data_IF_870892386288
#
_entry.id   IF_870892386288
#
_cell.length_a   1.000
_cell.length_b   1.000
_cell.length_c   1.000
_cell.angle_alpha   90.00
_cell.angle_beta   90.00
_cell.angle_gamma   90.00
#
_symmetry.space_group_name_H-M   'P 1'
#
loop_
_entity.id
_entity.type
_entity.pdbx_description
1 polymer ?
#
# COMPACT_ATOMS: atom_id res chain seq x y z
N UNK A 1 -12.58 2.61 2.39
CA UNK A 1 -11.43 1.61 1.89
C UNK A 1 -10.71 2.02 1.14
N UNK A 2 -9.34 1.66 0.99
CA UNK A 2 -8.56 2.32 -0.38
C UNK A 2 -7.56 1.27 -1.00
N UNK A 3 -7.15 1.05 -1.96
CA UNK A 3 -5.87 0.79 -2.91
C UNK A 3 -4.50 1.21 -2.32
N UNK A 4 -3.66 0.36 -1.93
CA UNK A 4 -2.03 0.77 -2.03
C UNK A 4 -1.39 -0.41 -3.08
N UNK A 5 -0.48 0.51 -3.69
CA UNK A 5 0.50 0.20 -4.49
C UNK A 5 1.95 0.56 -4.06
N UNK A 6 2.90 -0.57 -4.02
CA UNK A 6 4.51 0.24 -3.69
C UNK A 6 5.63 -0.70 -3.63
N UNK A 7 5.14 -2.01 -4.19
CA UNK A 7 6.38 -3.33 -4.19
C UNK A 7 5.31 -4.90 -4.45
N UNK A 8 5.69 -5.83 -4.17
CA UNK A 8 5.32 -7.34 -3.92
C UNK A 8 3.76 -6.76 -2.69
N UNK A 9 2.94 -7.65 -3.25
CA UNK A 9 1.63 -7.54 -3.00
C UNK A 9 1.34 -7.98 -1.46
N UNK A 10 2.53 -9.46 -1.11
CA UNK A 10 2.53 -10.21 -0.10
C UNK A 10 3.13 -8.90 0.90
N UNK A 11 3.91 -8.07 0.75
CA UNK A 11 5.25 -6.96 1.57
C UNK A 11 3.61 -5.90 1.77
N UNK A 12 3.27 -6.04 0.80
CA UNK A 12 2.29 -5.00 1.15
C UNK A 12 0.98 -5.24 2.63
N UNK A 13 0.30 -6.44 2.00
CA UNK A 13 -0.32 -7.37 3.14
C UNK A 13 -0.07 -7.35 4.06
N UNK A 14 1.13 -7.89 4.46
CA UNK A 14 2.12 -8.06 5.63
C UNK A 14 1.82 -6.77 6.87
N UNK A 15 2.50 -5.71 5.89
CA UNK A 15 1.97 -4.43 6.57
C UNK A 15 0.86 -3.95 7.32
N UNK A 16 0.15 -3.40 6.10
CA UNK A 16 -1.34 -3.36 6.54
C UNK A 16 -2.19 -4.51 7.28
N UNK A 17 -1.99 -5.44 7.35
CA UNK A 17 -2.34 -6.40 8.32
C UNK A 17 -2.03 -6.45 9.78
N UNK A 18 -0.62 -5.48 10.21
CA UNK A 18 -0.33 -5.32 11.60
C UNK A 18 -0.96 -3.82 12.42
N UNK A 19 -2.01 -3.16 11.14
CA UNK A 19 -2.41 -2.05 11.64
C UNK A 19 -3.83 -1.95 12.48
N UNK A 20 -3.88 -1.35 13.55
CA UNK A 20 -5.36 -1.26 14.01
C UNK A 20 -5.92 -0.42 13.55
N UNK A 21 -7.44 -1.03 13.54
CA UNK A 21 -8.64 -0.56 12.61
C UNK A 21 -8.40 -1.11 11.28
N UNK A 22 -7.69 -1.90 10.74
CA UNK A 22 -7.39 -2.47 9.73
C UNK A 22 -8.62 -3.50 9.88
N UNK A 23 -9.23 -3.66 8.86
CA UNK A 23 -10.38 -4.65 8.75
C UNK A 23 -10.52 -5.90 8.15
N UNK A 24 -10.05 -5.75 6.51
CA UNK A 24 -9.74 -6.60 5.69
C UNK A 24 -8.09 -6.00 4.64
N UNK A 25 -7.48 -6.87 4.07
CA UNK A 25 -6.76 -6.72 3.33
C UNK A 25 -6.73 -7.69 1.91
N UNK A 26 -6.95 -7.32 1.20
CA UNK A 26 -7.04 -8.23 -0.45
C UNK A 26 -5.93 -7.99 -1.56
N UNK A 27 -5.42 -8.55 -1.75
CA UNK A 27 -4.20 -8.95 -2.47
C UNK A 27 -4.66 -9.24 -3.77
N UNK A 28 -3.92 -8.10 -4.75
CA UNK A 28 -4.43 -8.73 -6.65
C UNK A 28 -3.42 -7.74 -7.05
N UNK A 29 -4.26 -7.63 -8.51
CA UNK A 29 -3.83 -6.46 -9.57
C UNK A 29 -5.04 -5.66 -9.17
N UNK A 30 -4.92 -4.24 -9.27
CA UNK A 30 -5.28 -3.18 -9.58
C UNK A 30 -5.36 -2.39 -10.14
N UNK A 31 -6.61 -2.03 -11.24
CA UNK A 31 -6.34 -1.13 -12.38
C UNK A 31 -6.67 0.31 -12.09
N UNK A 32 -6.16 1.10 -13.08
CA UNK A 32 -7.04 2.93 -12.72
C UNK A 32 -6.98 3.54 -14.10
N UNK A 33 -7.36 4.88 -14.07
CA UNK A 33 -7.59 5.73 -15.22
C UNK A 33 -5.92 5.83 -15.96
N UNK A 34 -6.15 5.62 -17.92
CA UNK A 34 -5.47 5.97 -18.47
C UNK A 34 -4.29 7.75 -17.91
N UNK A 35 -3.17 7.89 -17.84
CA UNK A 35 -2.25 6.95 -18.75
C UNK A 35 -1.47 5.42 -17.42
N UNK A 36 -2.62 5.65 -16.77
CA UNK A 36 -1.80 4.34 -15.45
C UNK A 36 -2.83 3.06 -15.88
N UNK A 37 -3.16 3.05 -16.81
CA UNK A 37 -4.80 1.60 -16.48
C UNK A 37 -4.17 0.11 -16.95
N UNK A 38 -2.81 0.04 -17.01
CA UNK A 38 -2.18 -1.06 -17.08
C UNK A 38 -2.19 -1.47 -14.98
N UNK A 39 -2.69 -3.23 -15.09
CA UNK A 39 -2.58 -3.34 -13.90
C UNK A 39 -1.47 -3.35 -13.21
N UNK A 40 -1.38 -3.06 -11.94
CA UNK A 40 0.01 -3.25 -10.94
C UNK A 40 -0.43 -4.11 -10.09
N UNK A 41 0.55 -4.57 -9.38
CA UNK A 41 0.42 -5.37 -7.82
C UNK A 41 -0.08 -4.35 -6.87
N UNK A 42 -0.77 -4.64 -6.57
CA UNK A 42 -1.41 -3.82 -5.09
C UNK A 42 -2.19 -4.86 -4.06
N UNK A 43 -2.67 -3.69 -2.73
CA UNK A 43 -3.74 -4.46 -1.90
C UNK A 43 -4.55 -3.54 -1.50
N UNK A 44 -6.01 -3.80 -1.80
CA UNK A 44 -7.25 -3.00 -1.06
C UNK A 44 -7.44 -3.39 0.31
N UNK A 45 -7.44 -2.23 0.88
CA UNK A 45 -7.71 -2.02 2.52
C UNK A 45 -9.09 -1.82 2.84
N UNK A 46 -9.73 -2.50 4.00
CA UNK A 46 -11.24 -1.92 4.14
C UNK A 46 -10.38 -1.58 5.71
N UNK A 47 -10.85 -0.46 6.26
CA UNK A 47 -10.51 0.09 7.76
C UNK A 47 -11.81 0.81 8.39
N UNK A 48 -11.64 0.50 9.64
CA UNK A 48 -12.81 1.38 10.60
C UNK A 48 -12.52 2.88 10.58
N UNK A 49 -12.92 3.63 10.06
CA UNK A 49 -12.60 5.21 10.69
C UNK A 49 -12.43 5.90 12.15
N UNK A 50 -13.39 4.82 12.79
CA UNK A 50 -13.41 5.32 14.26
C UNK A 50 -12.10 4.44 15.26
N UNK A 51 -11.28 3.66 14.27
CA UNK A 51 -10.06 3.18 14.63
C UNK A 51 -8.85 3.82 14.49
N UNK A 52 -9.00 4.07 13.01
CA UNK A 52 -7.62 4.62 12.21
C UNK A 52 -7.98 5.60 11.47
N UNK A 53 -6.89 6.73 10.87
CA UNK A 53 -7.53 7.53 9.54
C UNK A 53 -6.68 7.38 8.60
N UNK A 54 -6.46 7.86 7.57
CA UNK A 54 -5.96 7.99 6.23
C UNK A 54 -4.59 8.33 6.17
N UNK A 55 -4.22 9.51 7.41
CA UNK A 55 -3.08 9.60 7.45
C UNK A 55 -1.81 8.84 7.95
N UNK A 56 -2.56 7.51 8.89
CA UNK A 56 -1.66 6.53 9.65
C UNK A 56 -1.88 5.90 8.54
N UNK A 57 -2.67 5.31 8.04
CA UNK A 57 -2.69 4.46 6.73
C UNK A 57 -1.56 4.63 5.59
N UNK A 58 -1.51 6.12 5.18
CA UNK A 58 -0.68 6.18 3.88
C UNK A 58 0.87 6.90 4.59
N UNK A 59 1.25 6.67 5.92
CA UNK A 59 2.11 7.01 6.58
C UNK A 59 3.10 5.76 6.97
N UNK A 60 2.17 4.71 7.22
CA UNK A 60 2.52 3.29 6.76
C UNK A 60 2.74 2.70 5.55
N UNK A 61 2.06 3.09 4.80
CA UNK A 61 2.36 2.75 3.34
C UNK A 61 3.98 3.99 2.98
N UNK A 62 4.27 4.86 3.10
CA UNK A 62 5.16 5.34 2.82
C UNK A 62 6.48 5.05 3.72
N UNK A 63 6.09 5.06 4.46
CA UNK A 63 7.82 4.54 5.24
C UNK A 63 8.11 2.99 5.19
N UNK A 64 7.16 1.64 4.22
CA UNK A 64 7.33 0.92 4.23
C UNK A 64 8.04 0.21 3.24
N UNK A 65 7.54 1.21 1.78
CA UNK A 65 8.22 0.88 0.59
C UNK A 65 9.40 1.98 0.02
N UNK A 66 9.66 1.79 -0.89
CA UNK A 66 10.55 3.00 -1.86
C UNK A 66 9.64 3.69 -2.45
N UNK A 67 9.02 4.83 -1.47
CA UNK A 67 7.84 6.14 -1.81
C UNK A 67 8.52 7.18 -2.24
N UNK A 68 9.78 7.14 -2.33
CA UNK A 68 10.59 9.07 -2.86
C UNK A 68 11.59 8.69 -3.85
N UNK A 69 11.44 6.98 -4.38
CA UNK A 69 12.77 6.76 -5.89
C UNK A 69 12.01 6.52 -7.18
N UNK A 70 12.55 7.16 -8.05
CA UNK A 70 12.49 6.35 -9.36
C UNK A 70 12.69 4.64 -9.62
N UNK A 71 11.85 4.27 -9.95
CA UNK A 71 12.32 2.49 -9.83
C UNK A 71 11.78 1.92 -11.22
N UNK A 72 12.64 0.71 -11.94
CA UNK A 72 12.62 0.65 -13.11
C UNK A 72 11.33 -0.57 -13.35
N UNK A 73 10.71 -0.80 -11.82
CA UNK A 73 9.42 -1.86 -11.43
C UNK A 73 8.21 -1.15 -11.62
N UNK A 74 7.87 0.06 -11.82
CA UNK A 74 6.83 1.28 -11.47
C UNK A 74 5.92 0.70 -12.39
N UNK A 75 6.16 -0.05 -13.47
CA UNK A 75 5.34 -0.51 -14.32
C UNK A 75 4.03 -1.60 -13.31
N UNK A 76 4.91 -2.56 -12.67
CA UNK A 76 4.52 -3.96 -12.08
C UNK A 76 4.24 -3.51 -10.29
N UNK A 77 4.83 -2.50 -10.09
CA UNK A 77 5.26 -2.43 -8.47
C UNK A 77 4.94 -0.88 -8.20
N UNK A 78 3.92 0.03 -8.76
CA UNK A 78 3.52 1.35 -8.83
C UNK A 78 3.22 1.81 -7.93
N UNK A 79 4.30 2.89 -7.15
CA UNK A 79 3.90 3.60 -5.79
C UNK A 79 2.61 4.56 -5.81
N UNK A 80 1.37 4.15 -5.38
CA UNK A 80 0.37 4.91 -5.15
C UNK A 80 -0.76 4.18 -4.36
N UNK A 81 -1.47 5.21 -3.85
CA UNK A 81 -3.01 5.16 -3.42
C UNK A 81 -4.07 5.62 -4.46
N UNK A 82 -5.32 4.33 -3.80
CA UNK A 82 -6.24 4.33 -5.35
C UNK A 82 -7.66 4.74 -4.42
N UNK A 83 -8.23 5.76 -4.51
CA UNK A 83 -9.33 5.70 -3.96
C UNK A 83 -10.79 5.41 -4.71
N UNK A 84 -11.65 5.31 -4.66
CA UNK A 84 -12.96 4.72 -4.46
C UNK A 84 -14.28 5.02 -4.87
N UNK A 85 -13.71 6.32 -4.35
CA UNK A 85 -14.82 7.78 -4.31
C UNK A 85 -13.76 9.14 -4.90
N UNK A 86 -14.69 10.00 -5.89
CA UNK A 86 -13.95 11.04 -6.46
C UNK A 86 -13.57 11.73 -5.48
N UNK A 87 -14.51 12.41 -4.63
CA UNK A 87 -14.42 12.91 -3.55
C UNK A 87 -13.54 12.82 -2.75
N UNK A 88 -12.67 11.68 -2.40
CA UNK A 88 -11.54 11.49 -1.97
C UNK A 88 -10.19 12.09 -2.12
N UNK A 89 -10.01 12.27 -3.29
CA UNK A 89 -8.46 12.86 -3.97
C UNK A 89 -8.05 13.63 -3.29
N UNK A 90 -8.79 15.04 -2.91
CA UNK A 90 -8.07 16.15 -2.44
C UNK A 90 -7.53 15.92 -0.79
N UNK A 91 -8.43 15.12 -0.50
CA UNK A 91 -8.03 14.36 1.45
C UNK A 91 -6.68 13.79 1.50
N UNK A 92 -6.70 13.05 -0.01
CA UNK A 92 -5.52 11.79 0.00
C UNK A 92 -4.16 12.83 -0.20
N UNK A 93 -4.56 14.10 -1.22
CA UNK A 93 -3.09 14.64 -2.09
C UNK A 93 -2.94 15.49 -0.41
N UNK A 94 -3.73 16.23 0.34
CA UNK A 94 -3.55 16.78 1.53
C UNK A 94 -2.97 15.55 2.74
N UNK A 95 -2.87 14.90 2.73
CA UNK A 95 -2.62 13.62 3.72
C UNK A 95 -1.37 13.35 3.06
N UNK A 96 -1.15 13.27 1.86
CA UNK A 96 0.63 13.04 1.09
C UNK A 96 1.34 14.40 1.72
N UNK A 97 0.84 15.84 1.27
CA UNK A 97 1.78 16.66 1.75
C UNK A 97 1.82 16.91 3.28
N UNK A 98 1.25 16.41 4.15
CA UNK A 98 1.15 16.80 5.73
C UNK A 98 1.88 15.29 6.20
N UNK A 99 2.59 14.93 5.30
CA UNK A 99 3.60 13.60 5.02
C UNK A 99 5.33 13.92 4.81
N UNK A 100 5.03 14.62 3.52
CA UNK A 100 6.35 15.28 3.02
C UNK A 100 7.47 15.64 4.14
N UNK A 101 7.22 16.20 5.37
CA UNK A 101 8.12 16.54 5.94
C UNK A 101 8.88 15.42 6.44
N UNK A 102 8.54 14.31 6.73
CA UNK A 102 8.76 13.18 7.35
C UNK A 102 9.85 12.33 6.19
N UNK A 103 10.11 13.04 5.29
CA UNK A 103 10.50 12.39 3.81
C UNK A 103 11.87 13.80 3.51
N UNK A 104 13.19 13.01 3.38
CA UNK A 104 13.94 14.09 2.99
C UNK A 104 13.94 14.07 1.27
N UNK A 105 13.37 13.31 0.63
CA UNK A 105 13.14 13.23 -0.33
C UNK A 105 11.53 13.77 -1.39
N UNK A 106 11.05 14.11 -2.01
CA UNK A 106 9.82 13.85 -2.40
C UNK A 106 9.48 13.20 -2.56
N UNK A 107 8.25 12.21 -1.81
CA UNK A 107 7.03 11.49 -2.23
C UNK A 107 6.59 11.68 -3.56
N UNK A 108 6.57 10.10 -4.14
CA UNK A 108 6.37 10.25 -5.36
C UNK A 108 5.10 8.73 -5.39
N UNK A 109 4.29 9.23 -4.50
CA UNK A 109 2.98 8.46 -4.57
C UNK A 109 2.32 9.07 -4.98
N UNK A 110 1.54 7.92 -5.88
CA UNK A 110 0.42 8.58 -7.44
C UNK A 110 -1.04 8.16 -6.31
N UNK A 111 -1.53 9.58 -6.67
CA UNK A 111 -3.19 9.34 -5.87
C UNK A 111 -3.53 8.96 -7.27
N UNK A 112 -4.73 7.98 -7.45
CA UNK A 112 -5.19 7.14 -8.37
C UNK A 112 -6.70 6.83 -8.13
N UNK A 113 -7.94 6.95 -9.04
CA UNK A 113 -9.06 6.22 -9.14
C UNK A 113 -8.76 5.12 -9.39
N UNK A 114 -9.47 4.42 -8.38
CA UNK A 114 -9.67 2.48 -8.15
C UNK A 114 -10.81 2.30 -9.22
N UNK A 115 -10.14 1.63 -10.69
CA UNK A 115 -11.30 1.32 -11.89
C UNK A 115 -11.87 -0.20 -11.59
N UNK A 116 -10.86 -1.04 -10.74
CA UNK A 116 -11.26 -2.42 -10.39
C UNK A 116 -9.83 -3.00 -9.94
N UNK A 117 -10.59 -4.58 -9.33
CA UNK A 117 -9.42 -5.03 -8.22
C UNK A 117 -10.19 -7.01 -8.87
N UNK A 118 -8.91 -7.28 -9.38
CA UNK A 118 -8.75 -8.47 -9.39
C UNK A 118 -7.94 -9.52 -8.34
N UNK A 119 -8.67 -10.12 -7.66
CA UNK A 119 -8.22 -10.81 -6.82
C UNK A 119 -6.84 -11.91 -6.69
N UNK A 120 -6.21 -12.11 -5.77
CA UNK A 120 -5.78 -13.29 -6.32
C UNK A 120 -6.00 -14.41 -5.58
N UNK A 121 -6.25 -16.16 -5.48
CA UNK A 121 -6.69 -17.38 -5.24
C UNK A 121 -6.27 -16.92 -3.53
N UNK A 122 -7.37 -17.72 -2.53
CA UNK A 122 -7.23 -17.51 -1.69
C UNK A 122 -5.67 -18.12 -0.89
N UNK A 123 -5.50 -19.46 -1.64
CA UNK A 123 -4.00 -20.04 -1.50
C UNK A 123 -2.70 -18.96 -1.69
N UNK A 124 -2.63 -17.78 -1.93
CA UNK A 124 -1.81 -16.96 -1.65
C UNK A 124 -1.97 -15.68 -0.73
N UNK A 125 -2.87 -15.76 -0.19
CA UNK A 125 -3.11 -14.99 0.89
C UNK A 125 -2.11 -15.31 2.25
N UNK A 126 -2.18 -14.13 2.90
CA UNK A 126 -1.49 -14.73 4.37
C UNK A 126 0.14 -15.33 4.31
N UNK A 127 0.87 -14.33 2.99
CA UNK A 127 2.00 -15.14 3.12
C UNK A 127 2.96 -15.02 3.99
N UNK A 128 3.17 -14.26 4.56
CA UNK A 128 3.22 -14.09 5.94
C UNK A 128 3.47 -14.84 7.17
N UNK A 129 2.18 -14.55 7.78
CA UNK A 129 1.13 -15.34 8.70
C UNK A 129 1.47 -16.69 8.70
N UNK A 130 1.38 -17.47 7.32
CA UNK A 130 2.01 -18.90 7.12
C UNK A 130 3.06 -18.98 7.31
N UNK A 131 4.00 -18.32 7.37
CA UNK A 131 5.67 -18.52 7.44
C UNK A 131 6.26 -17.50 7.10
N UNK A 132 6.06 -17.01 8.35
CA UNK A 132 7.39 -15.82 8.75
C UNK A 132 8.56 -16.32 8.39
N UNK A 133 9.25 -17.08 8.84
CA UNK A 133 10.53 -17.60 8.76
C UNK A 133 11.26 -17.85 7.34
N UNK A 134 10.39 -17.83 6.09
CA UNK A 134 10.64 -18.01 4.88
C UNK A 134 11.96 -17.28 4.42
N UNK A 135 12.51 -17.59 3.33
CA UNK A 135 13.82 -16.34 3.06
C UNK A 135 13.69 -15.36 2.55
N UNK A 136 12.04 -15.21 1.56
CA UNK A 136 11.43 -14.21 1.14
C UNK A 136 11.09 -13.21 2.07
N UNK A 137 10.19 -13.89 3.07
CA UNK A 137 9.59 -13.30 4.28
C UNK A 137 11.00 -12.49 5.13
N UNK A 138 12.11 -13.11 5.51
CA UNK A 138 13.09 -12.44 6.49
C UNK A 138 14.41 -11.48 5.52
N UNK A 139 14.24 -11.19 4.22
CA UNK A 139 14.85 -10.55 3.67
C UNK A 139 14.00 -9.25 3.33
N UNK A 140 12.53 -9.87 2.48
CA UNK A 140 11.89 -8.21 1.98
C UNK A 140 10.68 -8.41 2.96
N UNK A 141 10.48 -8.64 4.05
CA UNK A 141 9.11 -8.43 5.22
C UNK A 141 9.32 -7.98 6.33
N UNK A 142 9.94 -8.84 6.72
CA UNK A 142 10.46 -8.42 8.37
C UNK A 142 11.18 -7.16 7.74
N UNK A 143 12.22 -6.52 7.43
CA UNK A 143 12.82 -5.18 7.76
C UNK A 143 11.30 -4.16 7.51
N UNK A 144 10.24 -4.69 6.61
CA UNK A 144 9.40 -3.33 6.68
C UNK A 144 8.50 -3.56 7.61
N UNK A 145 8.40 -4.53 8.64
CA UNK A 145 7.81 -4.51 9.83
C UNK A 145 8.17 -3.90 11.19
N UNK A 146 9.85 -4.28 11.34
CA UNK A 146 10.54 -3.75 12.05
C UNK A 146 10.37 -2.15 11.70
N UNK A 147 10.72 -1.44 10.34
CA UNK A 147 10.54 0.05 10.49
C UNK A 147 9.00 0.72 10.58
N UNK A 148 8.06 -0.53 10.84
CA UNK A 148 6.74 0.06 10.97
C UNK A 148 6.72 0.17 13.11
N UNK A 149 7.25 -1.00 13.31
CA UNK A 149 7.26 -1.06 14.88
C UNK A 149 7.63 0.35 15.24
N UNK A 150 8.76 1.19 14.27
CA UNK A 150 9.34 2.60 14.78
C UNK A 150 8.67 3.66 14.72
N UNK A 151 7.30 3.63 13.94
CA UNK A 151 6.79 4.59 13.62
C UNK A 151 5.56 4.85 14.65
#
# INVERSE_FOLDING_TARGET
MLGFGGGCHWCTEAVFQQLTGVLAVEQGHIWSQPPHHRPSEAVRVTFDPSRTDVLTLLRAHCHTHASTSDHALRTRYRSAVYYARAGQKPSLDKALSLLQPEFPLPLRVLVLPLTGLRRLPERYRNYYRRGPDRPFCRRYIQPKLARLEQL
#
